data_IF_982800113646
#
_entry.id   IF_982800113646
#
_cell.length_a   1.000
_cell.length_b   1.000
_cell.length_c   1.000
_cell.angle_alpha   90.00
_cell.angle_beta   90.00
_cell.angle_gamma   90.00
#
_symmetry.space_group_name_H-M   'P 1'
#
loop_
_entity.id
_entity.type
_entity.pdbx_description
1 polymer ?
#
# COMPACT_ATOMS: atom_id res chain seq x y z
N UNK A 1 3.96 -11.31 -6.41
CA UNK A 1 3.67 -11.26 -4.36
C UNK A 1 4.70 -11.17 -4.33
N UNK A 2 4.78 -9.87 -3.42
CA UNK A 2 5.58 -9.34 -2.51
C UNK A 2 4.92 -9.41 -1.18
N UNK A 3 5.99 -9.56 -0.20
CA UNK A 3 5.64 -9.29 1.33
C UNK A 3 5.64 -7.62 1.67
N UNK A 4 4.60 -6.71 0.85
CA UNK A 4 4.62 -5.39 1.12
C UNK A 4 3.63 -4.45 0.19
N UNK A 5 4.48 -3.66 -0.22
CA UNK A 5 3.56 -2.50 -0.50
C UNK A 5 3.80 -1.97 -1.73
N UNK A 6 2.74 -2.36 -2.89
CA UNK A 6 3.16 -2.58 -4.29
C UNK A 6 1.70 -1.27 -4.75
N UNK A 7 2.37 -0.19 -5.86
CA UNK A 7 1.90 0.86 -6.31
C UNK A 7 1.93 0.46 -7.57
N UNK A 8 0.71 0.07 -8.50
CA UNK A 8 1.00 0.36 -10.07
C UNK A 8 0.69 1.78 -10.50
N UNK A 9 1.25 2.43 -10.85
CA UNK A 9 0.78 3.53 -11.65
C UNK A 9 1.00 3.83 -13.10
N UNK A 10 -0.13 4.11 -13.99
CA UNK A 10 -0.23 3.91 -15.34
C UNK A 10 0.67 4.95 -16.41
N UNK A 11 1.09 4.46 -17.38
CA UNK A 11 2.05 5.26 -18.35
C UNK A 11 1.95 6.68 -18.33
N UNK A 12 0.55 7.55 -18.73
CA UNK A 12 0.33 8.11 -18.40
C UNK A 12 -0.13 9.45 -17.19
N UNK A 13 0.39 9.12 -16.25
CA UNK A 13 0.35 9.40 -14.78
C UNK A 13 0.74 10.58 -14.44
N UNK A 14 0.30 12.00 -14.44
CA UNK A 14 0.93 12.84 -14.45
C UNK A 14 2.14 13.26 -13.20
N UNK A 15 2.63 13.84 -13.29
CA UNK A 15 3.68 14.36 -12.41
C UNK A 15 3.25 14.56 -10.62
N UNK A 16 2.17 14.95 -10.59
CA UNK A 16 1.04 15.12 -8.98
C UNK A 16 1.00 13.54 -9.38
N UNK A 17 0.31 12.63 -9.58
CA UNK A 17 0.19 11.50 -9.49
C UNK A 17 1.01 10.19 -8.84
N UNK A 18 2.20 10.38 -9.68
CA UNK A 18 3.56 9.97 -9.14
C UNK A 18 4.06 10.41 -7.85
N UNK A 19 3.73 11.24 -7.52
CA UNK A 19 4.12 12.02 -6.27
C UNK A 19 3.12 11.66 -5.07
N UNK A 20 1.78 11.68 -5.52
CA UNK A 20 0.75 10.99 -4.63
C UNK A 20 1.29 9.15 -4.21
N UNK A 21 1.56 8.61 -5.56
CA UNK A 21 1.88 6.88 -5.35
C UNK A 21 2.98 6.88 -4.47
N UNK A 22 4.38 7.86 -4.28
CA UNK A 22 4.80 7.55 -3.38
C UNK A 22 4.84 8.15 -2.02
N UNK A 23 4.19 8.93 -1.65
CA UNK A 23 3.44 9.81 -0.40
C UNK A 23 2.19 8.22 0.04
N UNK A 24 1.44 7.55 -0.76
CA UNK A 24 0.50 6.67 0.06
C UNK A 24 1.47 5.66 -0.04
N UNK A 25 2.34 5.58 -0.59
CA UNK A 25 3.38 4.36 -0.16
C UNK A 25 4.18 4.23 1.02
N UNK A 26 4.91 5.52 1.52
CA UNK A 26 5.14 5.83 2.59
C UNK A 26 4.45 5.45 3.75
N UNK A 27 3.18 6.44 3.41
CA UNK A 27 2.19 6.20 4.44
C UNK A 27 1.15 5.04 4.99
N UNK A 28 1.30 3.83 3.95
CA UNK A 28 0.87 2.90 4.10
C UNK A 28 1.90 1.50 5.08
N UNK A 29 3.40 2.14 5.07
CA UNK A 29 4.36 1.47 5.69
C UNK A 29 4.68 2.25 6.78
N UNK A 30 4.10 3.13 7.01
CA UNK A 30 4.56 4.24 8.33
C UNK A 30 3.28 3.56 9.87
N UNK A 31 1.75 3.87 8.94
CA UNK A 31 0.62 3.25 9.03
C UNK A 31 0.07 1.34 9.54
N UNK A 32 1.89 0.73 8.58
CA UNK A 32 1.87 -0.55 9.16
C UNK A 32 0.57 -1.50 8.74
N UNK A 33 0.36 -0.74 7.98
CA UNK A 33 -1.73 -1.18 6.79
C UNK A 33 -1.45 -2.78 6.94
N UNK A 34 -0.16 -3.61 6.54
CA UNK A 34 -0.37 -4.64 6.24
C UNK A 34 -0.46 -5.84 7.45
N UNK A 35 0.28 -5.72 8.81
CA UNK A 35 0.34 -5.84 9.68
C UNK A 35 -1.15 -6.16 10.43
N UNK A 36 -2.07 -5.07 9.67
CA UNK A 36 -3.62 -4.46 10.69
C UNK A 36 -4.36 -5.82 9.81
N UNK A 37 -3.87 -5.25 8.31
CA UNK A 37 -4.62 -6.62 6.99
C UNK A 37 -4.66 -7.96 7.99
N UNK A 38 -3.19 -8.29 8.05
CA UNK A 38 -3.22 -9.67 8.41
C UNK A 38 -3.86 -9.73 10.14
N UNK A 39 -3.29 -9.02 11.15
CA UNK A 39 -4.05 -9.55 12.37
C UNK A 39 -5.29 -9.51 12.09
N UNK A 40 -6.29 -8.54 11.62
CA UNK A 40 -8.17 -8.91 11.22
C UNK A 40 -8.48 -10.35 10.69
N UNK A 41 -7.40 -10.68 9.67
CA UNK A 41 -7.76 -11.48 8.83
C UNK A 41 -7.54 -12.86 9.53
N UNK A 42 -6.49 -12.80 10.35
CA UNK A 42 -6.81 -13.76 11.49
C UNK A 42 -7.91 -13.76 12.42
N UNK A 43 -8.48 -12.82 13.03
CA UNK A 43 -9.28 -12.75 14.01
C UNK A 43 -10.60 -13.36 13.33
N UNK A 44 -11.07 -13.16 11.45
CA UNK A 44 -11.67 -13.59 10.96
C UNK A 44 -11.46 -15.22 10.71
N UNK A 45 -10.58 -15.67 10.58
CA UNK A 45 -10.29 -16.86 10.27
C UNK A 45 -9.76 -16.70 8.73
N UNK A 46 -9.07 -16.20 8.23
CA UNK A 46 -9.07 -15.92 6.74
C UNK A 46 -7.46 -16.00 6.98
#
# INVERSE_FOLDING_TARGET
GVNGVVIIAHGGSTAVAVRNAIRVGMETVQHRVNPHIEATLQEVGL
#
